data_IF_126794770263
#
_entry.id   IF_126794770263
#
_cell.length_a   1.000
_cell.length_b   1.000
_cell.length_c   1.000
_cell.angle_alpha   90.00
_cell.angle_beta   90.00
_cell.angle_gamma   90.00
#
_symmetry.space_group_name_H-M   'P 1'
#
loop_
_entity.id
_entity.type
_entity.pdbx_description
1 polymer ?
#
# COMPACT_ATOMS: atom_id res chain seq x y z
N UNK A 1 -24.61 -6.59 -12.73
CA UNK A 1 -25.84 -7.08 -13.57
C UNK A 1 -26.08 -5.26 -13.98
N UNK A 2 -25.83 -5.51 -15.98
CA UNK A 2 -26.41 -4.46 -16.60
C UNK A 2 -27.77 -4.94 -16.57
N UNK A 3 -28.64 -4.48 -15.80
CA UNK A 3 -29.87 -5.07 -16.52
C UNK A 3 -30.88 -4.15 -18.15
N UNK A 4 -31.37 -5.12 -18.39
CA UNK A 4 -31.89 -4.70 -20.01
C UNK A 4 -32.15 -3.07 -20.19
N UNK A 5 -31.12 -2.54 -20.83
CA UNK A 5 -31.13 -1.17 -20.83
C UNK A 5 -32.05 -0.52 -21.56
N UNK A 6 -32.56 -1.26 -22.80
CA UNK A 6 -33.46 -0.97 -23.81
C UNK A 6 -35.15 -1.16 -23.10
N UNK A 7 -35.16 -2.23 -22.15
CA UNK A 7 -36.92 -2.14 -21.63
C UNK A 7 -36.71 -1.31 -20.86
N UNK A 8 -36.22 -0.97 -19.82
CA UNK A 8 -36.02 0.44 -18.92
C UNK A 8 -35.60 1.54 -19.83
N UNK A 9 -35.08 2.33 -20.90
CA UNK A 9 -34.95 3.08 -21.71
C UNK A 9 -36.70 3.02 -22.22
N UNK A 10 -37.18 2.00 -22.80
CA UNK A 10 -38.55 2.33 -23.22
C UNK A 10 -39.44 2.64 -22.38
N UNK A 11 -39.79 1.74 -21.15
CA UNK A 11 -40.43 1.87 -20.35
C UNK A 11 -40.34 3.74 -19.79
N UNK A 12 -39.07 4.34 -19.20
CA UNK A 12 -39.15 5.44 -18.56
C UNK A 12 -39.27 6.35 -19.75
N UNK A 13 -39.17 6.20 -21.28
CA UNK A 13 -39.54 6.96 -22.39
C UNK A 13 -40.95 6.81 -21.90
N UNK A 14 -41.46 5.65 -22.14
CA UNK A 14 -43.02 5.55 -21.96
C UNK A 14 -43.56 6.46 -20.36
N UNK A 15 -43.15 6.11 -19.75
CA UNK A 15 -43.42 7.44 -18.37
C UNK A 15 -43.12 9.02 -18.54
N UNK A 16 -42.05 9.25 -18.92
CA UNK A 16 -41.83 10.32 -19.38
C UNK A 16 -42.72 11.31 -20.58
N UNK A 17 -43.15 10.75 -21.41
CA UNK A 17 -44.23 10.65 -22.82
C UNK A 17 -45.53 10.78 -22.44
N UNK A 18 -45.85 10.05 -20.60
CA UNK A 18 -46.96 9.79 -20.38
C UNK A 18 -48.16 11.29 -19.84
N UNK A 19 -47.00 12.22 -19.79
CA UNK A 19 -47.61 13.91 -19.56
C UNK A 19 -48.22 14.62 -20.63
N UNK A 20 -48.81 13.70 -21.17
CA UNK A 20 -50.18 14.36 -22.27
C UNK A 20 -49.59 15.25 -23.16
N UNK A 21 -48.51 15.22 -24.19
CA UNK A 21 -47.97 15.91 -24.91
C UNK A 21 -48.61 15.01 -25.81
N UNK A 22 -49.84 15.43 -26.62
CA UNK A 22 -50.29 14.39 -27.74
C UNK A 22 -49.28 15.07 -28.92
N UNK A 23 -47.97 14.44 -29.53
CA UNK A 23 -47.25 14.75 -30.20
C UNK A 23 -48.13 14.62 -31.64
N UNK A 24 -48.12 15.85 -32.47
CA UNK A 24 -48.85 16.05 -33.42
C UNK A 24 -47.83 15.24 -34.53
N UNK A 25 -48.40 14.45 -34.93
CA UNK A 25 -47.83 13.79 -36.16
C UNK A 25 -47.76 13.97 -37.43
N UNK A 26 -48.61 15.20 -37.76
CA UNK A 26 -48.63 16.46 -38.96
C UNK A 26 -48.44 17.84 -38.62
N UNK A 27 -47.52 18.33 -38.93
CA UNK A 27 -47.23 19.69 -38.08
C UNK A 27 -47.59 20.68 -39.22
N UNK A 28 -48.06 22.25 -38.76
CA UNK A 28 -48.93 22.66 -40.39
C UNK A 28 -47.84 23.96 -40.54
N UNK A 29 -46.68 24.22 -39.63
CA UNK A 29 -45.34 24.85 -39.77
C UNK A 29 -44.16 24.17 -38.84
N UNK A 30 -43.24 25.08 -39.79
CA UNK A 30 -41.90 24.43 -39.41
C UNK A 30 -41.13 24.82 -37.86
N UNK A 31 -41.63 25.64 -37.55
CA UNK A 31 -41.21 25.83 -36.17
C UNK A 31 -42.17 25.19 -35.09
N UNK A 32 -43.63 24.27 -35.51
CA UNK A 32 -44.07 23.17 -34.34
C UNK A 32 -43.48 22.15 -34.87
N UNK A 33 -42.85 21.76 -35.80
CA UNK A 33 -41.73 20.36 -36.10
C UNK A 33 -40.69 20.56 -35.77
N UNK A 34 -39.45 21.52 -35.76
CA UNK A 34 -38.95 21.77 -34.50
C UNK A 34 -38.84 21.93 -33.20
N UNK A 35 -40.13 22.12 -33.17
CA UNK A 35 -39.92 22.88 -31.40
C UNK A 35 -40.62 21.02 -31.50
N UNK A 36 -41.16 20.08 -31.45
CA UNK A 36 -41.09 18.66 -31.54
C UNK A 36 -40.03 17.96 -31.40
N UNK A 37 -38.94 18.41 -32.25
CA UNK A 37 -37.77 17.97 -32.18
C UNK A 37 -37.02 18.09 -30.85
N UNK A 38 -36.85 19.66 -30.66
CA UNK A 38 -36.30 19.96 -29.83
C UNK A 38 -36.51 19.31 -28.31
N UNK A 39 -38.04 19.36 -28.16
CA UNK A 39 -38.67 18.52 -27.15
C UNK A 39 -37.97 17.25 -26.81
N UNK A 40 -37.96 16.24 -28.20
CA UNK A 40 -37.42 15.02 -28.01
C UNK A 40 -36.19 14.96 -27.18
N UNK A 41 -35.03 15.93 -28.02
CA UNK A 41 -33.82 16.31 -27.41
C UNK A 41 -33.67 16.26 -26.16
N UNK A 42 -34.54 17.29 -25.76
CA UNK A 42 -34.82 18.06 -24.24
C UNK A 42 -34.94 16.65 -23.13
N UNK A 43 -36.31 15.48 -22.98
CA UNK A 43 -36.47 14.42 -22.69
C UNK A 43 -35.10 13.41 -22.47
N UNK A 44 -34.39 13.12 -23.69
CA UNK A 44 -33.31 12.37 -23.51
C UNK A 44 -32.15 13.07 -23.11
N UNK A 45 -32.28 14.67 -23.13
CA UNK A 45 -31.44 15.28 -22.23
C UNK A 45 -31.38 15.06 -20.20
N UNK A 46 -32.69 14.76 -20.32
CA UNK A 46 -33.17 15.33 -18.90
C UNK A 46 -32.94 13.86 -18.38
N UNK A 47 -33.42 12.67 -19.30
CA UNK A 47 -33.05 10.94 -19.29
C UNK A 47 -31.36 10.71 -18.86
N UNK A 48 -30.87 11.14 -19.59
CA UNK A 48 -29.44 10.87 -19.50
C UNK A 48 -29.37 11.31 -18.14
N UNK A 49 -29.71 12.02 -17.45
CA UNK A 49 -28.74 12.91 -15.94
C UNK A 49 -29.72 12.51 -14.77
N UNK A 50 -31.13 12.28 -15.05
CA UNK A 50 -32.00 11.57 -14.29
C UNK A 50 -31.06 10.94 -13.50
N UNK A 51 -30.85 9.54 -13.18
CA UNK A 51 -29.79 9.50 -12.65
C UNK A 51 -28.89 9.41 -11.31
N UNK A 52 -28.05 10.27 -12.00
CA UNK A 52 -26.99 10.53 -11.70
C UNK A 52 -26.52 11.51 -10.10
N UNK A 53 -27.69 11.83 -9.78
CA UNK A 53 -27.64 12.40 -8.04
C UNK A 53 -28.14 10.94 -7.07
N UNK A 54 -28.24 9.87 -7.60
CA UNK A 54 -28.52 9.19 -6.62
C UNK A 54 -27.19 7.95 -6.98
N UNK A 55 -26.58 8.04 -7.89
CA UNK A 55 -25.11 7.66 -8.20
C UNK A 55 -24.54 7.96 -7.18
N UNK A 56 -24.05 9.10 -7.24
CA UNK A 56 -22.68 9.90 -6.43
C UNK A 56 -23.48 9.84 -5.14
N UNK A 57 -24.79 10.04 -5.13
CA UNK A 57 -24.67 8.98 -3.28
C UNK A 57 -24.75 8.01 -2.86
N UNK A 58 -24.89 7.38 -3.94
CA UNK A 58 -24.41 5.45 -3.27
C UNK A 58 -23.21 5.26 -3.24
N UNK A 59 -22.20 6.03 -4.04
CA UNK A 59 -20.63 6.00 -3.94
C UNK A 59 -20.10 7.16 -3.03
N UNK A 60 -20.80 7.78 -2.55
CA UNK A 60 -20.41 8.75 -1.27
C UNK A 60 -20.99 7.59 -0.61
N UNK A 61 -21.72 7.09 0.25
CA UNK A 61 -22.46 5.76 1.14
C UNK A 61 -21.51 5.44 1.33
N UNK A 62 -21.02 4.55 0.02
CA UNK A 62 -20.30 3.17 0.20
C UNK A 62 -19.11 3.64 0.52
N UNK A 63 -18.25 4.54 0.24
CA UNK A 63 -17.00 5.16 0.63
C UNK A 63 -17.17 5.50 2.07
N UNK A 64 -17.63 6.20 2.61
CA UNK A 64 -18.08 6.09 4.07
C UNK A 64 -18.57 4.89 4.69
N UNK A 65 -18.94 4.09 4.29
CA UNK A 65 -19.17 2.76 5.08
C UNK A 65 -17.52 1.83 5.26
N UNK A 66 -17.44 2.09 4.06
CA UNK A 66 -15.75 1.29 3.95
C UNK A 66 -14.86 2.31 4.73
N UNK A 67 -15.00 3.50 4.80
CA UNK A 67 -14.11 4.69 5.59
C UNK A 67 -14.17 4.67 7.00
N UNK A 68 -15.79 4.44 7.43
CA UNK A 68 -15.72 4.33 8.98
C UNK A 68 -14.96 3.10 9.83
N UNK A 69 -14.93 2.06 9.04
CA UNK A 69 -13.77 1.02 9.45
C UNK A 69 -12.60 1.18 9.87
N UNK A 70 -12.04 2.30 9.21
CA UNK A 70 -10.79 2.79 9.26
C UNK A 70 -10.60 3.56 10.24
N UNK A 71 -12.00 4.74 10.78
CA UNK A 71 -11.57 5.35 11.86
C UNK A 71 -11.99 5.25 12.96
N UNK A 72 -12.99 4.08 13.13
CA UNK A 72 -12.92 3.19 14.08
C UNK A 72 -12.20 2.31 14.78
N UNK A 73 -10.92 1.74 13.81
CA UNK A 73 -9.97 1.04 14.45
C UNK A 73 -8.62 2.37 14.61
N UNK A 74 -8.72 3.25 14.54
CA UNK A 74 -7.70 4.07 15.07
C UNK A 74 -7.58 4.45 16.46
N UNK A 75 -8.77 4.04 17.06
CA UNK A 75 -8.95 4.46 18.62
C UNK A 75 -9.63 2.96 19.07
N UNK A 76 -9.36 1.61 18.82
CA UNK A 76 -9.38 0.44 19.57
C UNK A 76 -7.89 -0.61 19.00
N UNK A 77 -6.93 -0.58 19.97
CA UNK A 77 -5.36 -1.19 19.58
C UNK A 77 -5.81 -2.67 19.65
N UNK A 78 -7.40 -3.07 18.31
CA UNK A 78 -7.96 -4.42 18.51
C UNK A 78 -6.87 -4.15 16.90
N UNK A 79 -5.64 -5.16 16.78
CA UNK A 79 -4.71 -5.72 15.84
C UNK A 79 -5.40 -6.95 14.87
N UNK A 80 -6.52 -6.34 14.38
CA UNK A 80 -6.86 -7.10 13.49
C UNK A 80 -7.21 -6.90 11.87
N UNK A 81 -6.28 -7.68 11.37
CA UNK A 81 -6.14 -8.07 10.11
C UNK A 81 -6.19 -6.52 9.11
N UNK A 82 -5.67 -5.83 8.90
CA UNK A 82 -6.42 -4.42 7.95
C UNK A 82 -5.31 -4.85 6.74
N UNK A 83 -6.38 -5.93 6.10
CA UNK A 83 -5.25 -6.50 4.72
C UNK A 83 -5.51 -5.25 3.66
N UNK A 84 -4.52 -5.65 2.67
CA UNK A 84 -4.57 -5.65 1.03
C UNK A 84 -5.85 -5.61 0.63
N UNK A 85 -6.41 -6.26 1.11
CA UNK A 85 -7.91 -6.48 0.72
C UNK A 85 -8.64 -5.14 0.99
N UNK A 86 -8.39 -4.56 2.09
CA UNK A 86 -9.87 -3.03 2.36
C UNK A 86 -8.99 -2.21 1.15
N UNK A 87 -7.89 -2.06 0.82
CA UNK A 87 -6.84 -0.99 0.43
C UNK A 87 -7.70 -1.38 -1.24
N UNK A 88 -7.66 -2.58 -2.01
CA UNK A 88 -7.68 -2.75 -2.94
C UNK A 88 -9.30 -2.54 -3.00
N UNK A 89 -10.26 -2.30 -2.23
CA UNK A 89 -11.88 -2.31 -2.36
C UNK A 89 -11.79 -0.60 -2.45
N UNK A 90 -11.09 0.04 -1.78
CA UNK A 90 -10.58 1.27 -1.68
C UNK A 90 -10.26 2.11 -3.02
N UNK A 91 -9.50 1.03 -3.61
CA UNK A 91 -8.78 1.36 -5.26
C UNK A 91 -9.83 1.27 -6.34
N UNK A 92 -10.60 0.18 -6.15
CA UNK A 92 -11.90 -0.34 -6.79
C UNK A 92 -12.81 0.60 -6.95
N UNK A 93 -13.19 1.33 -5.99
CA UNK A 93 -14.24 2.60 -5.49
C UNK A 93 -13.47 4.00 -6.24
N UNK A 94 -12.84 4.19 -5.68
CA UNK A 94 -11.65 5.19 -6.42
C UNK A 94 -11.68 5.46 -8.14
N UNK A 95 -11.43 4.17 -8.82
CA UNK A 95 -11.65 4.21 -10.73
C UNK A 95 -12.76 3.89 -10.55
N UNK A 96 -13.51 3.54 -10.21
CA UNK A 96 -15.41 3.50 -10.45
C UNK A 96 -15.65 5.13 -10.37
N UNK A 97 -15.22 5.91 -9.40
CA UNK A 97 -15.67 6.91 -9.42
C UNK A 97 -14.94 7.84 -10.46
N UNK A 98 -13.78 7.97 -10.56
CA UNK A 98 -13.30 8.49 -11.31
C UNK A 98 -13.92 8.13 -13.30
N UNK A 99 -14.14 7.20 -13.56
CA UNK A 99 -14.75 6.59 -14.61
C UNK A 99 -16.38 6.99 -14.62
N UNK A 100 -16.79 6.84 -13.63
CA UNK A 100 -18.36 8.02 -13.93
C UNK A 100 -18.26 9.35 -14.04
N UNK A 101 -16.92 10.25 -13.10
CA UNK A 101 -16.96 11.55 -13.44
C UNK A 101 -16.59 11.63 -14.73
N UNK A 102 -15.75 10.89 -15.66
CA UNK A 102 -15.38 11.01 -17.47
C UNK A 102 -16.74 11.06 -18.02
N UNK A 103 -17.44 9.67 -17.57
CA UNK A 103 -18.73 9.25 -18.27
C UNK A 103 -20.24 10.69 -18.50
N UNK A 104 -20.17 11.16 -17.20
CA UNK A 104 -20.51 12.34 -16.74
C UNK A 104 -20.27 13.78 -17.59
N UNK A 105 -18.79 14.09 -17.21
CA UNK A 105 -17.65 15.28 -18.20
C UNK A 105 -18.63 15.11 -19.80
N UNK A 106 -17.72 13.88 -20.05
CA UNK A 106 -18.49 13.73 -21.66
C UNK A 106 -19.93 13.95 -21.96
N UNK A 107 -20.84 13.55 -20.92
CA UNK A 107 -22.35 13.92 -21.50
C UNK A 107 -22.52 15.42 -20.96
N UNK A 108 -21.83 15.85 -20.30
CA UNK A 108 -21.96 17.49 -20.34
C UNK A 108 -21.61 18.32 -21.32
N UNK A 109 -20.24 17.37 -22.31
CA UNK A 109 -19.50 18.35 -23.33
C UNK A 109 -21.17 17.68 -24.73
N UNK A 110 -21.02 16.57 -24.83
CA UNK A 110 -22.42 16.56 -25.89
C UNK A 110 -23.87 17.30 -25.77
N UNK A 111 -24.42 17.91 -24.07
CA UNK A 111 -25.30 18.63 -24.18
C UNK A 111 -24.92 20.43 -24.82
N UNK A 112 -24.05 20.70 -24.55
CA UNK A 112 -23.06 21.64 -24.61
C UNK A 112 -23.15 21.62 -26.34
N UNK A 113 -22.19 20.86 -26.73
CA UNK A 113 -22.43 20.39 -28.75
C UNK A 113 -23.90 20.93 -28.84
N UNK A 114 -24.93 20.25 -28.48
CA UNK A 114 -26.23 19.78 -28.71
C UNK A 114 -26.78 21.37 -29.08
N UNK A 115 -26.22 22.39 -27.58
CA UNK A 115 -26.81 23.76 -27.47
C UNK A 115 -26.55 24.14 -28.66
N UNK A 116 -24.84 24.37 -28.55
CA UNK A 116 -24.46 25.47 -29.53
C UNK A 116 -24.71 25.22 -30.87
N UNK A 117 -24.72 23.80 -31.97
CA UNK A 117 -25.42 23.56 -32.57
C UNK A 117 -26.83 24.20 -33.11
N UNK A 118 -27.94 23.79 -32.16
CA UNK A 118 -29.64 24.60 -32.28
C UNK A 118 -28.99 26.38 -32.36
N UNK A 119 -28.09 26.44 -31.54
CA UNK A 119 -27.87 28.17 -31.60
C UNK A 119 -27.49 28.60 -32.95
N UNK A 120 -26.61 27.87 -33.36
CA UNK A 120 -26.02 28.17 -35.03
C UNK A 120 -26.59 28.07 -36.16
N UNK A 121 -27.61 26.96 -35.80
CA UNK A 121 -28.63 26.38 -36.95
C UNK A 121 -29.48 27.59 -37.44
N UNK A 122 -30.08 28.48 -36.36
CA UNK A 122 -30.95 29.70 -36.34
C UNK A 122 -30.42 30.91 -36.78
N UNK A 123 -28.84 30.91 -36.41
CA UNK A 123 -28.53 32.51 -36.52
C UNK A 123 -27.85 31.86 -38.19
N UNK A 124 -27.55 30.82 -38.67
CA UNK A 124 -26.86 30.99 -40.25
C UNK A 124 -27.90 31.69 -41.01
N UNK A 125 -27.21 32.38 -41.87
CA UNK A 125 -27.64 33.30 -43.21
C UNK A 125 -28.59 32.53 -43.99
N UNK A 126 -28.49 31.06 -44.23
CA UNK A 126 -29.25 30.77 -45.11
C UNK A 126 -30.01 29.72 -44.21
N UNK A 127 -30.83 30.13 -43.14
CA UNK A 127 -31.68 29.79 -42.61
C UNK A 127 -32.72 30.53 -43.37
N UNK A 128 -34.18 29.77 -43.30
CA UNK A 128 -35.30 30.06 -43.54
C UNK A 128 -35.94 31.82 -43.08
N UNK A 129 -35.88 33.12 -43.67
CA UNK A 129 -36.18 34.49 -42.93
C UNK A 129 -37.84 34.19 -42.30
N UNK A 130 -38.54 33.65 -43.22
CA UNK A 130 -40.36 33.72 -42.91
C UNK A 130 -40.39 32.75 -41.51
N UNK A 131 -39.95 32.35 -41.28
CA UNK A 131 -39.54 31.11 -40.15
C UNK A 131 -38.76 31.48 -39.08
N UNK A 132 -37.44 32.23 -39.25
CA UNK A 132 -36.22 32.49 -38.43
C UNK A 132 -36.89 32.96 -37.31
N UNK A 133 -37.83 34.00 -36.97
CA UNK A 133 -38.09 34.77 -35.45
C UNK A 133 -38.91 33.46 -35.13
N UNK A 134 -39.54 32.83 -35.29
CA UNK A 134 -40.21 32.05 -35.09
C UNK A 134 -39.52 30.52 -34.09
N UNK A 135 -38.70 29.57 -35.17
CA UNK A 135 -37.76 29.39 -34.78
C UNK A 135 -36.76 29.40 -33.97
N UNK A 136 -36.18 30.90 -33.67
CA UNK A 136 -35.38 31.40 -33.08
C UNK A 136 -35.58 31.50 -31.27
N UNK A 137 -37.13 31.67 -31.57
CA UNK A 137 -37.72 32.04 -30.30
C UNK A 137 -37.30 30.68 -29.55
N UNK A 138 -38.20 29.23 -30.35
CA UNK A 138 -38.27 27.92 -29.57
C UNK A 138 -36.76 27.51 -29.38
N UNK A 139 -35.95 27.77 -29.83
CA UNK A 139 -34.45 27.73 -30.21
C UNK A 139 -33.86 28.15 -28.97
N UNK A 140 -34.46 29.11 -28.43
CA UNK A 140 -34.18 29.98 -27.39
C UNK A 140 -34.65 29.35 -25.62
N UNK A 141 -35.97 28.86 -26.35
CA UNK A 141 -36.73 28.53 -24.79
C UNK A 141 -35.83 27.20 -24.44
N UNK A 142 -35.61 25.91 -25.59
CA UNK A 142 -34.93 25.02 -25.58
C UNK A 142 -33.53 25.05 -24.74
N UNK A 143 -32.79 26.17 -25.39
CA UNK A 143 -31.76 26.54 -24.79
C UNK A 143 -31.32 26.61 -23.27
N UNK A 144 -32.17 27.14 -23.29
CA UNK A 144 -32.25 27.61 -21.48
C UNK A 144 -32.58 26.58 -20.96
N UNK A 145 -33.41 25.63 -21.08
CA UNK A 145 -33.88 24.37 -20.48
C UNK A 145 -32.60 23.46 -20.59
N UNK A 146 -31.92 23.58 -21.68
CA UNK A 146 -30.86 22.36 -21.16
C UNK A 146 -29.67 23.42 -20.53
N UNK A 147 -29.44 24.45 -20.54
CA UNK A 147 -28.09 25.08 -19.88
C UNK A 147 -29.05 24.75 -18.51
N UNK A 148 -30.05 24.61 -17.99
CA UNK A 148 -30.89 23.54 -16.52
C UNK A 148 -29.96 22.86 -16.05
N UNK A 149 -30.01 22.24 -17.25
CA UNK A 149 -29.91 20.41 -17.66
C UNK A 149 -28.45 20.45 -17.42
N UNK A 150 -27.74 21.23 -18.01
CA UNK A 150 -26.44 21.06 -17.76
C UNK A 150 -25.69 21.86 -16.62
N UNK A 151 -26.29 22.68 -15.73
CA UNK A 151 -25.72 23.33 -14.76
C UNK A 151 -26.28 22.29 -13.45
N UNK A 152 -27.08 21.66 -13.26
CA UNK A 152 -27.08 20.49 -12.82
C UNK A 152 -25.95 19.45 -12.97
N UNK A 153 -26.09 19.08 -14.10
CA UNK A 153 -25.03 17.79 -14.39
C UNK A 153 -23.50 18.47 -13.59
N UNK A 154 -23.13 19.65 -14.22
CA UNK A 154 -21.76 20.22 -13.96
C UNK A 154 -21.69 20.29 -12.42
N UNK A 155 -22.82 20.77 -11.75
CA UNK A 155 -22.62 20.82 -10.23
C UNK A 155 -22.68 19.04 -9.52
N UNK A 156 -23.02 18.01 -10.19
CA UNK A 156 -22.82 16.56 -10.02
C UNK A 156 -21.51 16.46 -10.04
N UNK A 157 -20.39 16.87 -11.70
CA UNK A 157 -19.92 16.11 -11.92
C UNK A 157 -18.25 16.63 -10.84
N UNK A 158 -19.09 17.83 -10.89
CA UNK A 158 -18.14 18.63 -9.42
C UNK A 158 -17.99 18.19 -8.06
N UNK A 159 -18.94 17.53 -7.81
CA UNK A 159 -19.33 16.82 -6.45
C UNK A 159 -18.56 15.24 -6.36
N UNK A 160 -18.77 14.89 -7.56
CA UNK A 160 -17.97 13.44 -7.75
C UNK A 160 -16.41 13.74 -7.98
N UNK A 161 -16.09 14.92 -8.50
CA UNK A 161 -14.60 15.03 -8.05
C UNK A 161 -13.87 15.35 -6.83
N UNK A 162 -14.74 15.88 -6.04
CA UNK A 162 -14.28 16.02 -4.56
C UNK A 162 -14.51 14.69 -3.70
N UNK A 163 -15.33 14.25 -3.84
CA UNK A 163 -15.75 12.34 -3.94
C UNK A 163 -14.23 11.44 -4.06
N UNK A 164 -13.69 11.80 -5.49
CA UNK A 164 -12.60 11.36 -5.67
C UNK A 164 -11.63 11.87 -4.60
N UNK A 165 -11.17 12.70 -4.33
CA UNK A 165 -10.20 13.47 -3.75
C UNK A 165 -10.34 13.12 -2.35
N UNK A 166 -11.52 13.03 -1.64
CA UNK A 166 -11.47 12.10 -0.09
C UNK A 166 -11.19 10.88 -0.54
N UNK A 167 -11.91 10.19 -1.00
CA UNK A 167 -11.19 8.33 -1.58
C UNK A 167 -9.61 8.90 -1.64
N UNK A 168 -8.99 9.58 -2.38
CA UNK A 168 -7.54 9.37 -2.53
C UNK A 168 -6.71 9.74 -1.00
N UNK A 169 -7.59 10.68 -0.09
CA UNK A 169 -7.02 11.35 1.00
C UNK A 169 -7.14 9.89 2.18
N UNK A 170 -8.38 9.81 2.32
CA UNK A 170 -8.35 8.06 2.62
C UNK A 170 -7.77 6.85 2.40
N UNK A 171 -7.43 6.71 1.19
CA UNK A 171 -6.69 5.94 1.01
C UNK A 171 -4.63 6.17 1.28
N UNK A 172 -4.49 7.58 1.13
CA UNK A 172 -3.20 7.77 1.60
C UNK A 172 -2.78 7.46 3.12
N UNK A 173 -3.93 8.24 4.30
CA UNK A 173 -4.20 7.59 5.48
C UNK A 173 -3.87 6.49 5.66
N UNK A 174 -4.51 5.08 5.00
CA UNK A 174 -4.57 3.96 4.97
C UNK A 174 -3.34 3.49 4.63
N UNK A 175 -2.35 4.00 3.92
CA UNK A 175 -1.27 3.09 3.21
C UNK A 175 -0.04 3.66 4.67
N UNK A 176 0.07 5.13 5.13
CA UNK A 176 0.52 5.21 6.13
C UNK A 176 0.29 4.52 7.24
N UNK A 177 -1.22 4.48 7.87
CA UNK A 177 -1.14 3.51 8.81
C UNK A 177 -0.78 1.95 8.57
N UNK A 178 -0.83 1.48 7.49
CA UNK A 178 -0.13 -0.03 6.99
C UNK A 178 1.55 0.06 7.39
N UNK A 179 2.22 1.23 6.79
CA UNK A 179 3.47 1.64 7.24
C UNK A 179 3.97 1.84 8.79
N UNK A 180 3.02 2.11 9.23
CA UNK A 180 3.52 2.42 10.70
C UNK A 180 3.33 1.18 11.04
N UNK A 181 2.52 0.47 10.92
CA UNK A 181 2.02 -0.97 11.91
C UNK A 181 3.57 -1.92 11.53
N UNK A 182 3.86 -1.83 9.77
CA UNK A 182 4.84 -2.79 9.71
C UNK A 182 6.20 -2.00 10.20
N UNK A 183 6.14 -0.89 10.61
CA UNK A 183 7.58 -0.10 11.13
C UNK A 183 7.77 -0.59 12.78
N UNK A 184 6.18 -0.27 13.36
CA UNK A 184 6.31 -0.69 14.21
C UNK A 184 6.44 -2.17 15.01
N UNK A 185 6.36 -3.17 14.10
CA UNK A 185 6.53 -4.72 14.20
C UNK A 185 8.40 -4.80 13.08
N UNK A 186 8.77 -4.41 12.57
CA UNK A 186 10.21 -4.34 12.65
C UNK A 186 11.00 -3.65 13.82
N UNK A 187 10.05 -2.53 14.32
CA UNK A 187 11.24 -2.09 15.74
C UNK A 187 11.18 -3.05 16.83
N UNK A 188 10.12 -3.17 17.14
CA UNK A 188 9.60 -4.83 18.35
C UNK A 188 10.87 -6.03 18.09
N UNK A 189 10.56 -6.19 16.40
CA UNK A 189 11.69 -7.17 16.12
C UNK A 189 13.26 -6.84 16.31
N UNK A 190 13.67 -5.92 15.87
CA UNK A 190 14.62 -5.45 15.86
C UNK A 190 15.06 -4.81 17.35
N UNK A 191 14.47 -4.66 18.11
CA UNK A 191 14.55 -4.54 20.02
C UNK A 191 15.06 -5.71 20.31
N UNK A 192 14.10 -7.06 19.80
CA UNK A 192 14.28 -8.65 20.59
C UNK A 192 15.74 -8.51 19.98
N UNK A 193 16.00 -8.31 18.65
CA UNK A 193 17.54 -8.96 17.81
C UNK A 193 18.58 -8.17 18.55
N UNK A 194 18.45 -6.91 18.45
CA UNK A 194 19.60 -6.50 19.47
C UNK A 194 19.81 -7.07 21.02
N UNK A 195 18.63 -7.33 21.74
CA UNK A 195 18.71 -7.88 22.96
C UNK A 195 19.36 -9.35 22.91
N UNK A 196 19.01 -10.49 22.05
CA UNK A 196 19.07 -11.64 21.68
C UNK A 196 20.36 -11.31 21.19
N UNK A 197 21.23 -11.02 20.79
CA UNK A 197 22.60 -10.60 20.51
C UNK A 197 23.26 -10.19 21.44
N UNK A 198 22.98 -9.80 22.50
CA UNK A 198 23.51 -9.41 23.58
C UNK A 198 23.45 -10.08 24.41
N UNK A 199 22.84 -10.70 24.64
CA UNK A 199 22.89 -12.15 25.18
C UNK A 199 23.39 -13.65 24.63
N UNK A 200 23.70 -13.60 23.63
CA UNK A 200 24.27 -14.41 22.58
C UNK A 200 25.77 -13.76 22.85
N UNK A 201 26.55 -12.72 22.79
CA UNK A 201 27.59 -12.34 23.20
C UNK A 201 28.28 -12.49 24.14
N UNK A 202 27.35 -12.79 25.45
CA UNK A 202 27.71 -13.05 27.12
C UNK A 202 28.02 -14.34 27.13
N UNK A 203 27.13 -15.24 26.38
CA UNK A 203 27.36 -16.52 26.28
C UNK A 203 28.39 -17.53 24.96
N UNK A 204 28.92 -16.20 24.13
CA UNK A 204 30.35 -16.82 23.88
C UNK A 204 31.21 -16.20 24.99
N UNK A 205 31.41 -15.35 24.96
CA UNK A 205 32.50 -15.04 26.34
C UNK A 205 32.54 -16.27 27.41
N UNK A 206 31.34 -16.38 27.88
CA UNK A 206 31.56 -17.44 29.24
C UNK A 206 31.92 -18.97 28.13
N UNK A 207 31.51 -19.45 27.15
CA UNK A 207 32.25 -20.19 26.54
C UNK A 207 33.62 -20.46 26.32
N UNK A 208 34.17 -18.82 25.91
CA UNK A 208 36.02 -18.90 26.01
C UNK A 208 35.99 -19.16 27.21
N UNK A 209 35.67 -18.53 28.78
CA UNK A 209 36.19 -18.54 29.97
C UNK A 209 35.94 -20.35 30.07
N UNK A 210 35.67 -21.00 29.77
CA UNK A 210 35.32 -22.57 29.80
C UNK A 210 36.30 -23.14 29.45
N UNK A 211 36.56 -22.60 28.13
CA UNK A 211 37.56 -23.43 27.06
C UNK A 211 38.88 -22.95 27.65
N UNK A 212 39.21 -21.54 28.35
CA UNK A 212 40.58 -21.43 28.85
C UNK A 212 40.90 -21.96 30.24
N UNK A 213 39.89 -22.26 30.89
CA UNK A 213 39.79 -23.32 32.27
C UNK A 213 40.06 -24.78 31.59
N UNK A 214 39.62 -25.15 31.26
CA UNK A 214 39.81 -26.16 30.27
C UNK A 214 41.00 -26.54 29.80
N UNK A 215 41.98 -25.72 28.84
CA UNK A 215 42.88 -25.84 28.72
C UNK A 215 44.07 -25.55 29.30
N UNK A 216 43.50 -25.03 30.97
CA UNK A 216 44.85 -25.08 31.61
C UNK A 216 44.81 -26.86 32.82
N UNK A 217 43.98 -27.00 32.82
CA UNK A 217 43.26 -28.29 33.58
C UNK A 217 43.57 -29.57 32.94
N UNK A 218 43.42 -29.94 31.59
CA UNK A 218 43.77 -30.48 30.42
C UNK A 218 45.05 -31.29 30.70
N UNK A 219 46.11 -30.25 30.68
CA UNK A 219 47.55 -31.26 30.89
C UNK A 219 47.76 -31.72 32.43
N UNK A 220 47.20 -31.09 33.72
CA UNK A 220 47.61 -31.81 35.21
C UNK A 220 46.56 -33.20 35.03
N UNK A 221 45.59 -32.72 34.67
CA UNK A 221 44.18 -34.44 34.32
C UNK A 221 45.09 -35.21 33.90
N UNK A 222 45.60 -35.06 32.92
CA UNK A 222 46.30 -36.36 31.55
C UNK A 222 48.19 -36.60 32.51
N UNK A 223 48.53 -35.29 33.11
CA UNK A 223 49.86 -35.91 34.16
C UNK A 223 49.33 -36.81 35.58
N UNK A 224 48.32 -36.39 36.13
CA UNK A 224 47.83 -37.26 37.10
C UNK A 224 46.82 -38.39 36.93
N UNK A 225 46.93 -38.61 35.57
CA UNK A 225 46.25 -40.07 34.95
C UNK A 225 47.46 -41.03 34.70
N UNK A 226 48.25 -40.28 34.34
CA UNK A 226 49.38 -41.24 33.88
C UNK A 226 50.39 -41.59 34.69
N UNK A 227 50.21 -40.44 35.82
CA UNK A 227 51.16 -40.84 36.83
C UNK A 227 50.33 -42.25 37.90
N UNK A 228 48.90 -41.82 38.02
CA UNK A 228 48.04 -43.05 38.30
C UNK A 228 48.08 -44.08 38.19
N UNK A 229 48.63 -44.44 36.95
CA UNK A 229 48.58 -45.83 35.84
C UNK A 229 50.20 -45.99 36.90
N UNK A 230 50.18 -47.67 36.88
CA UNK A 230 51.06 -48.54 37.35
C UNK A 230 52.17 -48.57 36.45
N UNK A 231 52.55 -47.96 35.75
CA UNK A 231 53.52 -47.68 34.68
C UNK A 231 55.14 -46.89 35.08
N UNK A 232 54.72 -46.24 35.91
CA UNK A 232 55.94 -46.25 37.15
C UNK A 232 55.77 -46.85 38.23
N UNK A 233 56.58 -47.81 38.71
CA UNK A 233 56.74 -48.69 40.11
C UNK A 233 57.66 -47.98 41.00
N UNK A 234 57.85 -47.29 42.17
CA UNK A 234 58.05 -46.74 42.97
C UNK A 234 58.64 -47.90 43.60
N UNK A 235 59.17 -48.96 43.16
CA UNK A 235 60.06 -49.92 44.04
C UNK A 235 60.97 -49.16 45.46
N UNK A 236 59.85 -49.09 46.73
CA UNK A 236 60.29 -48.33 47.74
C UNK A 236 58.99 -48.61 48.57
N UNK A 237 58.38 -49.01 49.20
CA UNK A 237 56.79 -48.64 50.48
C UNK A 237 56.95 -47.97 50.61
N UNK A 238 57.34 -46.63 50.86
CA UNK A 238 57.02 -45.42 51.61
C UNK A 238 56.01 -44.42 50.86
N UNK A 239 55.32 -44.23 51.58
CA UNK A 239 53.56 -43.88 50.64
C UNK A 239 54.05 -42.16 50.50
N UNK A 240 54.98 -41.76 50.55
CA UNK A 240 55.37 -40.44 49.71
C UNK A 240 56.71 -40.19 49.52
N UNK A 241 57.10 -40.05 48.32
CA UNK A 241 58.71 -39.78 47.90
C UNK A 241 58.85 -38.88 46.99
N UNK A 242 59.66 -37.73 47.84
CA UNK A 242 60.01 -36.19 47.06
C UNK A 242 60.40 -36.68 45.90
N UNK A 243 60.65 -37.12 45.20
CA UNK A 243 61.56 -37.47 43.94
C UNK A 243 60.51 -37.58 43.05
N UNK A 244 58.99 -38.24 42.82
CA UNK A 244 58.19 -38.78 42.35
C UNK A 244 57.37 -37.08 42.00
N UNK A 245 56.78 -36.37 43.21
CA UNK A 245 56.83 -35.01 42.70
C UNK A 245 57.38 -34.10 42.04
N UNK A 246 58.75 -34.36 41.98
CA UNK A 246 59.58 -33.62 41.16
C UNK A 246 59.90 -34.29 39.70
N UNK A 247 59.32 -35.56 39.79
CA UNK A 247 59.48 -36.06 38.04
C UNK A 247 58.13 -35.29 37.84
N UNK A 248 57.08 -35.98 38.60
CA UNK A 248 55.68 -35.31 38.02
C UNK A 248 55.55 -33.58 37.53
N UNK A 249 56.22 -32.48 38.34
CA UNK A 249 56.43 -31.28 38.15
C UNK A 249 57.23 -31.37 36.41
N UNK A 250 58.07 -32.06 36.44
CA UNK A 250 59.41 -32.34 35.47
C UNK A 250 58.66 -32.35 34.15
N UNK A 251 57.82 -33.30 34.18
CA UNK A 251 56.53 -33.92 32.78
C UNK A 251 55.56 -32.63 32.82
N UNK A 252 54.85 -32.28 33.87
CA UNK A 252 53.62 -31.15 33.74
C UNK A 252 54.07 -30.00 33.18
N UNK A 253 55.12 -29.49 33.58
CA UNK A 253 55.88 -28.07 33.19
C UNK A 253 55.88 -27.58 31.47
N UNK A 254 56.46 -28.55 30.47
CA UNK A 254 56.53 -28.60 29.62
C UNK A 254 55.47 -29.13 28.58
N UNK A 255 54.44 -29.95 29.13
CA UNK A 255 52.69 -30.11 28.81
C UNK A 255 52.17 -28.92 28.56
N UNK A 256 52.09 -28.16 29.78
CA UNK A 256 51.50 -26.88 29.98
C UNK A 256 52.14 -26.18 29.05
N UNK A 257 53.52 -25.32 28.92
CA UNK A 257 53.63 -24.56 28.29
C UNK A 257 53.77 -24.93 26.74
N UNK A 258 53.43 -26.21 26.68
CA UNK A 258 53.22 -26.64 24.79
C UNK A 258 51.44 -26.47 24.72
N UNK A 259 50.60 -26.73 25.21
CA UNK A 259 49.34 -26.51 25.59
C UNK A 259 49.20 -24.69 25.61
N UNK A 260 49.82 -24.36 26.37
CA UNK A 260 49.67 -22.61 26.33
C UNK A 260 50.33 -22.32 24.72
N UNK A 261 51.54 -22.61 23.84
CA UNK A 261 52.13 -22.43 22.82
C UNK A 261 50.97 -22.15 21.98
N UNK A 262 50.20 -23.84 21.92
CA UNK A 262 49.61 -24.04 20.97
C UNK A 262 48.18 -22.94 21.06
N UNK A 263 47.35 -23.08 22.37
CA UNK A 263 46.46 -21.89 22.30
C UNK A 263 46.84 -20.62 22.17
N UNK A 264 47.67 -19.96 22.55
CA UNK A 264 48.58 -18.49 22.28
C UNK A 264 48.70 -18.75 21.19
N UNK A 265 49.16 -19.54 20.14
CA UNK A 265 49.08 -19.17 18.60
C UNK A 265 47.70 -19.58 17.69
N UNK A 266 47.14 -20.64 18.01
CA UNK A 266 45.55 -20.08 18.10
C UNK A 266 44.94 -19.11 18.03
N UNK A 267 45.19 -18.11 19.01
CA UNK A 267 43.80 -16.92 19.82
C UNK A 267 44.80 -15.86 18.69
N UNK A 268 46.15 -16.07 18.67
CA UNK A 268 46.68 -14.94 17.90
C UNK A 268 46.73 -14.99 16.67
N UNK A 269 46.74 -16.02 16.08
CA UNK A 269 46.05 -15.92 14.51
C UNK A 269 45.06 -16.04 14.03
N UNK A 270 43.89 -16.48 15.24
CA UNK A 270 41.98 -15.96 15.57
C UNK A 270 42.45 -14.35 14.98
N UNK A 271 43.05 -13.56 16.47
CA UNK A 271 43.02 -12.02 16.62
C UNK A 271 43.17 -11.34 15.32
N UNK A 272 44.21 -11.99 14.58
CA UNK A 272 44.98 -11.29 13.25
C UNK A 272 44.12 -11.63 11.76
N UNK A 273 43.58 -12.52 11.67
CA UNK A 273 42.49 -12.90 11.08
C UNK A 273 40.82 -12.19 11.11
N UNK A 274 40.61 -11.36 12.48
CA UNK A 274 39.41 -10.74 12.56
C UNK A 274 39.86 -9.27 12.37
N UNK A 275 41.78 -8.80 12.54
CA UNK A 275 41.02 -7.11 12.15
C UNK A 275 41.43 -7.13 10.59
N UNK A 276 41.93 -8.60 10.31
CA UNK A 276 41.83 -7.96 8.50
C UNK A 276 40.73 -8.00 7.79
N UNK A 277 39.60 -8.67 8.65
CA UNK A 277 38.50 -8.34 8.01
C UNK A 277 37.82 -7.41 8.24
N UNK A 278 38.50 -6.44 9.52
CA UNK A 278 37.46 -5.34 9.97
C UNK A 278 37.84 -4.16 9.17
N UNK A 279 39.31 -4.27 8.82
CA UNK A 279 39.96 -3.10 7.78
C UNK A 279 39.80 -3.18 6.08
N UNK A 280 39.70 -4.45 6.30
CA UNK A 280 38.87 -5.16 4.19
C UNK A 280 37.37 -4.41 4.12
N UNK A 281 36.58 -4.34 5.29
CA UNK A 281 35.43 -3.89 5.14
C UNK A 281 35.32 -2.36 5.11
N UNK A 282 36.04 -1.76 5.90
CA UNK A 282 35.99 -0.04 6.31
C UNK A 282 36.63 0.76 4.81
N UNK A 283 37.75 -0.82 4.42
CA UNK A 283 38.38 -0.02 2.83
C UNK A 283 37.38 0.08 1.62
N UNK A 284 36.15 -1.39 1.90
CA UNK A 284 35.14 -1.58 0.99
C UNK A 284 34.29 -0.33 0.70
N UNK A 285 33.58 0.09 2.86
CA UNK A 285 32.70 1.14 2.36
C UNK A 285 33.35 2.62 1.80
N UNK A 286 34.64 2.72 2.16
CA UNK A 286 35.13 3.83 2.17
C UNK A 286 35.18 3.88 0.12
N UNK A 287 35.76 2.88 -0.54
CA UNK A 287 35.64 3.32 -1.97
C UNK A 287 34.36 3.22 -2.50
N UNK A 288 32.94 2.67 -1.91
CA UNK A 288 31.87 2.80 -2.36
C UNK A 288 30.79 4.22 -2.20
N UNK A 289 31.67 5.19 -1.02
CA UNK A 289 31.20 6.19 -0.87
C UNK A 289 32.00 7.23 -1.95
N UNK A 290 33.36 7.24 -2.25
CA UNK A 290 33.85 8.20 -3.24
C UNK A 290 33.54 7.49 -4.62
N UNK A 291 32.70 6.99 -4.78
CA UNK A 291 32.18 6.31 -6.07
C UNK A 291 30.97 7.13 -6.57
N UNK A 292 30.18 7.91 -5.68
CA UNK A 292 28.61 8.27 -5.66
C UNK A 292 28.53 9.26 -6.14
#
# INVERSE_FOLDING_TARGET
MIGDTHGVAKTLIGDLLHEKTTHQRKFETIDQALRSSLDAHLVLARWATSRWRWTVQDFEKTIDDLTLNIVYIEKTSAQENFTSATLGQVQKWEDKTNETVMIMASNVSILKLLREFYKGLVRDDDFPNRERWACQQEVSNYALQVDEVIDEAEMLVSRAKVLVKVIANRKASLMQHLQGQTAEVAYKLNTRMFEQANQSATEAVAMRIITVVTLIYLPATFSSTFFSTDIIKYQDGESFSWPALARFMQVTFPLMFLTFLIAGGWFWTESKRRSSKIESKERGDVIVEQGR
#
